data_IF_412413501859
#
_entry.id   IF_412413501859
#
_cell.length_a   1.000
_cell.length_b   1.000
_cell.length_c   1.000
_cell.angle_alpha   90.00
_cell.angle_beta   90.00
_cell.angle_gamma   90.00
#
_symmetry.space_group_name_H-M   'P 1'
#
loop_
_entity.id
_entity.type
_entity.pdbx_description
1 polymer ?
#
# COMPACT_ATOMS: atom_id res chain seq x y z
N UNK A 1 23.08 -0.19 6.39
CA UNK A 1 21.93 0.08 6.67
C UNK A 1 21.18 -0.13 8.08
N UNK A 2 20.40 0.72 8.20
CA UNK A 2 19.59 0.81 10.18
C UNK A 2 18.68 -0.75 9.31
N UNK A 3 18.82 -1.34 11.23
CA UNK A 3 18.46 -2.61 11.13
C UNK A 3 17.09 -1.88 12.01
N UNK A 4 16.58 -1.28 11.81
CA UNK A 4 15.07 -0.60 12.54
C UNK A 4 13.88 -1.60 12.46
N UNK A 5 13.86 -2.46 11.59
CA UNK A 5 12.71 -3.32 11.66
C UNK A 5 13.32 -4.65 12.09
N UNK A 6 14.74 -5.08 12.51
CA UNK A 6 14.98 -6.40 13.13
C UNK A 6 13.81 -6.90 14.11
N UNK A 7 13.57 -7.88 13.87
CA UNK A 7 12.03 -9.35 14.64
C UNK A 7 10.94 -8.46 14.20
N UNK A 8 10.57 -7.06 13.27
CA UNK A 8 9.17 -6.87 13.15
C UNK A 8 8.40 -8.12 11.97
N UNK A 9 7.30 -8.25 11.61
CA UNK A 9 6.38 -9.16 10.43
C UNK A 9 5.89 -7.86 10.23
N UNK A 10 5.96 -7.57 8.51
CA UNK A 10 5.12 -7.29 7.89
C UNK A 10 3.99 -7.71 7.10
N UNK A 11 2.66 -7.27 6.60
CA UNK A 11 2.20 -8.13 5.65
C UNK A 11 1.72 -6.75 4.75
N UNK A 12 2.22 -6.99 2.92
CA UNK A 12 2.05 -6.26 2.06
C UNK A 12 1.13 -6.86 1.39
N UNK A 13 -0.11 -5.89 0.90
CA UNK A 13 -1.12 -6.36 -0.05
C UNK A 13 -0.59 -5.64 -1.60
N UNK A 14 -0.61 -6.95 -2.81
CA UNK A 14 -0.24 -6.26 -3.79
C UNK A 14 1.42 -6.41 -3.81
N UNK A 15 2.00 -7.06 -3.08
CA UNK A 15 3.33 -6.86 -3.36
C UNK A 15 4.83 -7.60 -3.52
N UNK A 16 3.36 -8.26 -5.32
CA UNK A 16 4.67 -8.86 -5.98
C UNK A 16 5.23 -8.33 -6.94
N UNK A 17 4.94 -6.61 -7.15
CA UNK A 17 5.58 -5.93 -8.36
C UNK A 17 5.29 -4.39 -7.55
N UNK A 18 5.98 -3.24 -8.32
CA UNK A 18 5.93 -2.18 -8.02
C UNK A 18 5.83 -1.46 -6.54
N UNK A 19 5.41 -0.51 -6.59
CA UNK A 19 5.05 0.17 -5.11
C UNK A 19 4.99 -1.13 -4.19
N UNK A 20 4.32 -1.95 -3.63
CA UNK A 20 4.04 -2.98 -2.91
C UNK A 20 5.31 -3.86 -2.92
N UNK A 21 6.08 -3.82 -4.22
CA UNK A 21 7.34 -4.91 -3.89
C UNK A 21 8.70 -3.78 -3.52
N UNK A 22 8.49 -3.02 -3.85
CA UNK A 22 9.57 -1.65 -3.49
C UNK A 22 9.55 -1.34 -1.82
N UNK A 23 8.34 -1.56 -1.50
CA UNK A 23 8.00 -1.42 0.04
C UNK A 23 8.31 -2.85 0.61
N UNK A 24 8.03 -4.03 0.45
CA UNK A 24 8.28 -4.98 0.98
C UNK A 24 10.27 -5.14 0.90
N UNK A 25 11.00 -5.42 -0.14
CA UNK A 25 12.20 -4.76 -0.58
C UNK A 25 12.91 -3.75 0.47
N UNK A 26 12.39 -3.07 0.74
CA UNK A 26 12.94 -1.62 1.54
C UNK A 26 12.95 -2.35 3.45
N UNK A 27 11.60 -2.88 3.36
CA UNK A 27 11.42 -3.15 5.15
C UNK A 27 12.27 -4.41 5.01
N UNK A 28 12.57 -5.24 4.43
CA UNK A 28 13.38 -6.74 4.63
C UNK A 28 15.06 -6.38 4.45
N UNK A 29 15.19 -5.21 3.26
CA UNK A 29 16.72 -4.93 3.50
C UNK A 29 16.82 -4.31 5.38
N UNK A 30 16.28 -3.98 5.57
CA UNK A 30 16.26 -2.88 7.33
C UNK A 30 15.61 -3.86 8.24
N UNK A 31 15.94 -5.30 7.94
CA UNK A 31 15.57 -6.34 8.98
C UNK A 31 14.35 -6.91 9.42
N UNK A 32 13.57 -6.55 8.30
CA UNK A 32 11.98 -7.53 8.27
C UNK A 32 11.73 -8.64 7.84
N UNK A 33 10.68 -9.14 8.28
CA UNK A 33 10.11 -10.58 7.82
C UNK A 33 8.93 -9.98 7.30
N UNK A 34 8.40 -10.43 6.12
CA UNK A 34 7.52 -9.50 4.72
C UNK A 34 6.41 -11.18 4.54
N UNK A 35 5.20 -11.13 4.80
CA UNK A 35 4.37 -11.97 4.63
C UNK A 35 3.36 -10.90 2.91
N UNK A 36 4.11 -11.05 1.49
CA UNK A 36 3.19 -10.73 0.36
C UNK A 36 2.18 -11.37 -0.05
N UNK A 37 1.09 -10.71 -0.57
CA UNK A 37 -0.23 -11.05 -0.91
C UNK A 37 -0.36 -10.63 -2.72
N UNK A 38 -1.15 -11.56 -3.41
CA UNK A 38 -1.61 -11.48 -4.56
C UNK A 38 -2.03 -12.44 -5.44
N UNK A 39 -2.68 -12.67 -6.55
CA UNK A 39 -3.32 -13.52 -7.41
C UNK A 39 -2.45 -14.40 -8.17
N UNK A 40 -1.59 -13.76 -8.45
CA UNK A 40 -0.98 -14.94 -9.19
C UNK A 40 0.44 -15.60 -8.69
N UNK A 41 -0.08 -16.87 -8.49
CA UNK A 41 1.64 -17.70 -8.09
C UNK A 41 2.62 -18.00 -8.14
N UNK A 42 3.19 -17.10 -9.55
CA UNK A 42 4.11 -17.45 -10.24
C UNK A 42 5.07 -15.74 -9.57
N UNK A 43 4.26 -14.83 -9.63
CA UNK A 43 4.46 -13.78 -9.42
C UNK A 43 4.79 -13.66 -7.90
N UNK A 44 4.49 -14.24 -6.88
CA UNK A 44 4.43 -14.46 -5.58
C UNK A 44 5.57 -15.73 -5.79
N UNK A 45 5.54 -16.30 -6.17
CA UNK A 45 7.39 -16.93 -5.98
C UNK A 45 8.72 -16.40 -6.38
N UNK A 46 8.46 -15.80 -7.24
CA UNK A 46 9.61 -15.18 -7.72
C UNK A 46 9.51 -13.37 -6.86
N UNK A 47 8.27 -13.04 -6.39
CA UNK A 47 8.70 -11.73 -5.58
C UNK A 47 9.43 -12.59 -3.69
N UNK A 48 9.39 -13.81 -3.74
CA UNK A 48 9.86 -14.56 -1.99
C UNK A 48 11.17 -14.60 -2.31
N UNK A 49 11.49 -14.90 -3.78
CA UNK A 49 12.75 -15.20 -3.89
C UNK A 49 13.56 -13.74 -4.27
N UNK A 50 13.14 -12.70 -4.86
CA UNK A 50 13.57 -11.69 -4.63
C UNK A 50 13.93 -10.75 -3.50
N UNK A 51 12.63 -11.11 -2.36
CA UNK A 51 13.29 -10.98 -0.81
C UNK A 51 14.28 -11.54 -0.57
N UNK A 52 14.98 -12.64 -0.55
CA UNK A 52 15.79 -13.01 -0.06
C UNK A 52 15.35 -14.95 0.41
N UNK A 53 14.34 -15.09 -0.27
CA UNK A 53 13.91 -16.00 0.02
C UNK A 53 13.11 -16.75 1.58
N UNK A 54 12.70 -18.01 1.36
CA UNK A 54 11.87 -17.87 3.07
C UNK A 54 12.12 -18.12 4.28
N UNK A 55 13.49 -17.70 4.14
CA UNK A 55 13.91 -17.21 5.73
C UNK A 55 13.78 -15.49 5.70
N UNK A 56 13.29 -14.57 5.02
CA UNK A 56 12.53 -13.42 4.80
C UNK A 56 11.64 -13.19 4.84
N UNK A 57 10.77 -13.83 3.53
CA UNK A 57 9.53 -13.80 2.95
C UNK A 57 8.80 -15.10 2.78
N UNK A 58 7.37 -14.75 3.18
CA UNK A 58 6.35 -15.82 2.57
C UNK A 58 5.27 -15.16 1.47
N UNK A 59 4.54 -15.91 1.25
CA UNK A 59 3.22 -15.38 0.20
C UNK A 59 1.87 -16.16 0.62
N UNK A 60 1.24 -15.35 0.34
CA UNK A 60 -0.60 -15.75 0.52
C UNK A 60 -0.92 -15.64 -0.72
N UNK A 61 -1.67 -16.51 -1.38
CA UNK A 61 -2.45 -16.58 -2.80
C UNK A 61 -4.14 -15.96 -2.88
N UNK A 62 -4.32 -14.75 -3.16
CA UNK A 62 -5.92 -14.27 -2.91
C UNK A 62 -6.28 -13.04 -3.80
N UNK A 63 -7.47 -12.96 -3.79
CA UNK A 63 -7.75 -11.55 -3.91
C UNK A 63 -7.88 -10.60 -2.91
N UNK A 64 -7.61 -9.49 -3.08
CA UNK A 64 -7.39 -7.78 -1.75
C UNK A 64 -8.42 -8.24 -0.73
N UNK A 65 -9.99 -8.38 -1.51
CA UNK A 65 -11.40 -8.02 -1.26
C UNK A 65 -11.64 -9.42 -0.78
N UNK A 66 -11.10 -10.64 -0.21
CA UNK A 66 -11.80 -11.90 -0.19
C UNK A 66 -11.14 -11.97 1.48
N UNK A 67 -12.27 -11.99 2.50
CA UNK A 67 -11.92 -11.61 3.49
C UNK A 67 -11.43 -13.23 4.08
N UNK A 68 -11.80 -14.54 3.34
CA UNK A 68 -11.14 -15.46 3.82
C UNK A 68 -9.55 -15.58 4.04
N UNK A 69 -9.36 -15.09 2.67
CA UNK A 69 -7.81 -15.20 2.14
C UNK A 69 -7.41 -13.75 2.85
N UNK A 70 -7.91 -12.95 3.26
CA UNK A 70 -7.16 -11.69 4.13
C UNK A 70 -6.88 -12.80 5.84
N UNK A 71 -8.07 -13.14 6.14
CA UNK A 71 -7.53 -14.27 7.23
C UNK A 71 -6.58 -15.35 7.50
N UNK A 72 -6.32 -15.80 6.27
CA UNK A 72 -5.54 -17.08 5.75
C UNK A 72 -3.89 -16.07 5.93
N UNK A 73 -4.17 -14.84 4.94
CA UNK A 73 -2.65 -14.29 4.95
C UNK A 73 -2.14 -13.82 6.32
N UNK A 74 -2.97 -13.40 7.16
CA UNK A 74 -3.01 -12.83 8.86
C UNK A 74 -2.18 -14.08 9.49
N UNK A 75 -3.25 -15.05 9.09
CA UNK A 75 -2.66 -16.00 10.46
C UNK A 75 -1.32 -16.89 9.77
N UNK A 76 -0.98 -17.01 8.58
CA UNK A 76 0.08 -17.26 8.03
C UNK A 76 1.61 -16.19 8.59
N UNK A 77 1.05 -15.17 8.66
CA UNK A 77 2.17 -14.26 9.66
C UNK A 77 2.64 -14.52 10.63
N UNK A 78 1.50 -14.53 11.42
CA UNK A 78 1.46 -14.98 12.87
C UNK A 78 2.40 -16.57 13.07
N UNK A 79 1.86 -17.23 12.45
CA UNK A 79 2.67 -18.67 12.13
C UNK A 79 3.69 -19.00 11.56
N UNK A 80 4.20 -18.22 10.92
CA UNK A 80 5.68 -18.32 9.80
C UNK A 80 6.26 -17.58 10.71
N UNK A 81 6.00 -16.61 11.50
CA UNK A 81 6.97 -15.81 11.58
C UNK A 81 6.78 -14.94 13.38
N UNK A 82 6.06 -15.68 14.10
CA UNK A 82 5.30 -15.37 15.55
C UNK A 82 4.66 -14.06 15.57
N UNK A 83 4.04 -12.86 14.46
CA UNK A 83 3.37 -12.07 15.14
C UNK A 83 3.37 -11.27 13.66
N UNK A 84 2.45 -10.07 13.55
CA UNK A 84 2.62 -8.85 12.78
C UNK A 84 2.18 -7.56 13.52
N UNK A 85 3.20 -7.47 12.50
CA UNK A 85 3.68 -5.53 13.22
C UNK A 85 3.29 -4.84 12.58
N UNK A 86 3.42 -5.02 11.33
CA UNK A 86 3.04 -3.82 10.08
C UNK A 86 2.27 -4.06 8.96
N UNK A 87 1.30 -3.25 8.62
CA UNK A 87 0.28 -3.93 7.66
C UNK A 87 0.36 -3.01 6.65
N UNK A 88 0.30 -3.07 5.15
CA UNK A 88 0.37 -2.37 4.16
C UNK A 88 -0.26 -2.36 3.48
N UNK A 89 -1.46 -1.69 3.30
CA UNK A 89 -2.75 -1.41 2.33
C UNK A 89 -2.30 -1.35 0.85
N UNK A 90 -1.65 -1.99 0.16
CA UNK A 90 -1.01 -1.00 -1.56
C UNK A 90 -2.11 -2.10 -2.35
N UNK A 91 -2.39 -3.13 -2.44
CA UNK A 91 -3.06 -3.53 -3.30
C UNK A 91 -4.62 -2.41 -4.01
N UNK A 92 -4.49 -1.92 -5.12
CA UNK A 92 -5.52 -1.14 -6.10
C UNK A 92 -6.21 -1.96 -7.04
N UNK A 93 -7.12 -1.14 -7.12
CA UNK A 93 -7.94 -1.97 -8.79
C UNK A 93 -8.22 -0.13 -9.25
N UNK A 94 -8.15 -0.06 -10.54
CA UNK A 94 -8.81 1.08 -11.21
C UNK A 94 -9.39 0.23 -12.92
N UNK A 95 -10.88 0.05 -12.64
CA UNK A 95 -11.12 -0.68 -14.12
C UNK A 95 -11.55 0.20 -14.70
N UNK A 96 -12.16 1.43 -14.28
CA UNK A 96 -12.82 2.64 -14.79
C UNK A 96 -11.95 3.80 -15.50
N UNK A 97 -12.19 4.17 -16.71
CA UNK A 97 -11.72 5.01 -17.40
C UNK A 97 -12.08 5.94 -17.92
N UNK A 98 -12.26 7.77 -18.08
CA UNK A 98 -13.24 8.34 -18.38
C UNK A 98 -13.98 9.29 -18.11
N UNK A 99 -14.74 9.87 -18.21
CA UNK A 99 -16.20 10.67 -17.77
C UNK A 99 -16.53 9.74 -16.60
N UNK A 100 -17.28 10.55 -15.55
CA UNK A 100 -17.92 9.56 -14.68
C UNK A 100 -19.33 9.55 -14.73
N UNK A 101 -19.94 10.38 -15.67
CA UNK A 101 -21.28 10.50 -16.07
C UNK A 101 -21.94 9.09 -16.77
N UNK A 102 -20.38 8.63 -17.54
CA UNK A 102 -20.64 7.38 -18.12
C UNK A 102 -20.14 6.08 -17.67
N UNK A 103 -19.75 6.27 -16.38
CA UNK A 103 -19.43 5.08 -15.91
C UNK A 103 -19.98 4.21 -15.34
N UNK A 104 -19.32 2.87 -15.94
CA UNK A 104 -20.42 1.60 -15.11
C UNK A 104 -20.48 1.60 -13.86
N UNK A 105 -21.38 1.52 -13.16
CA UNK A 105 -21.37 1.36 -11.58
C UNK A 105 -21.06 0.26 -10.83
N UNK A 106 -20.98 -1.01 -11.82
CA UNK A 106 -20.37 -1.79 -10.83
C UNK A 106 -18.59 -1.86 -11.04
N UNK A 107 -18.30 -0.97 -11.98
CA UNK A 107 -16.82 -1.07 -11.74
C UNK A 107 -16.54 -0.05 -10.96
N UNK A 108 -17.04 0.49 -10.44
CA UNK A 108 -17.07 1.83 -9.72
C UNK A 108 -17.19 1.21 -7.93
N UNK A 109 -18.33 -0.01 -7.91
CA UNK A 109 -18.63 -0.43 -6.43
C UNK A 109 -17.45 -1.33 -6.22
N UNK A 110 -16.55 -1.80 -7.98
CA UNK A 110 -15.36 -2.68 -7.50
C UNK A 110 -13.91 -1.85 -7.16
N UNK A 111 -13.82 -0.70 -7.28
CA UNK A 111 -12.98 0.06 -7.14
C UNK A 111 -13.13 0.21 -5.47
N UNK A 112 -14.32 0.74 -5.15
CA UNK A 112 -14.61 1.25 -3.38
C UNK A 112 -14.24 -0.18 -2.85
N UNK A 113 -15.00 -1.47 -3.43
CA UNK A 113 -14.51 -2.66 -2.74
C UNK A 113 -13.11 -3.02 -2.31
N UNK A 114 -12.46 -2.74 -3.12
CA UNK A 114 -11.34 -2.98 -3.27
C UNK A 114 -10.18 -2.05 -2.97
N UNK A 115 -10.73 -0.92 -3.03
CA UNK A 115 -9.60 0.16 -2.42
C UNK A 115 -9.55 1.12 -1.25
N UNK A 116 -11.03 0.60 -0.51
CA UNK A 116 -11.48 1.16 0.33
C UNK A 116 -12.08 0.30 1.39
N UNK A 117 -12.91 -0.93 1.18
CA UNK A 117 -13.88 -1.62 2.58
C UNK A 117 -12.65 -2.29 2.87
N UNK A 118 -11.80 -3.24 1.68
CA UNK A 118 -10.78 -4.19 1.24
C UNK A 118 -9.45 -3.66 2.43
N UNK A 119 -9.30 -2.36 2.24
CA UNK A 119 -8.40 -2.21 3.56
C UNK A 119 -8.76 -1.49 5.10
N UNK A 120 -10.00 -1.69 5.21
CA UNK A 120 -10.25 -1.60 6.62
C UNK A 120 -10.59 -3.16 6.96
N UNK A 121 -10.81 -4.18 6.00
CA UNK A 121 -10.89 -5.43 6.66
C UNK A 121 -9.60 -6.08 6.70
N UNK A 122 -8.97 -5.30 6.49
CA UNK A 122 -7.06 -6.23 6.53
C UNK A 122 -6.68 -5.56 8.33
N UNK A 123 -6.90 -3.81 8.03
CA UNK A 123 -6.88 -3.40 9.35
C UNK A 123 -7.42 -4.50 10.78
N UNK A 124 -8.84 -5.03 10.40
CA UNK A 124 -9.40 -5.38 11.64
C UNK A 124 -9.00 -7.13 11.36
N UNK A 125 -8.58 -7.79 10.58
CA UNK A 125 -7.69 -8.72 10.63
C UNK A 125 -6.79 -8.62 11.49
N UNK A 126 -6.03 -7.32 10.96
CA UNK A 126 -4.58 -7.47 11.99
C UNK A 126 -4.52 -7.16 13.24
N UNK A 127 -5.76 -6.56 13.34
CA UNK A 127 -5.56 -5.71 14.93
C UNK A 127 -6.42 -7.63 15.73
N UNK A 128 -6.87 -7.80 15.31
CA UNK A 128 -7.37 -9.43 16.15
C UNK A 128 -6.29 -10.42 15.80
N UNK A 129 -5.52 -10.34 15.12
CA UNK A 129 -4.26 -10.86 15.11
C UNK A 129 -3.33 -10.46 15.91
N UNK A 130 -3.22 -9.83 16.96
CA UNK A 130 -2.60 -9.12 18.35
C UNK A 130 -1.91 -7.77 17.95
N UNK A 131 -2.11 -6.49 17.02
CA UNK A 131 -1.61 -5.77 16.70
C UNK A 131 -2.87 -5.50 17.49
N UNK A 132 -3.72 -5.34 18.16
CA UNK A 132 -4.65 -4.56 19.08
C UNK A 132 -4.37 -4.53 20.74
N UNK A 133 -3.24 -5.67 20.47
CA UNK A 133 -2.88 -6.18 22.13
C UNK A 133 -1.32 -5.35 22.49
N UNK A 134 -0.39 -5.66 21.19
CA UNK A 134 1.15 -5.49 21.23
C UNK A 134 1.33 -4.06 20.67
N UNK A 135 0.72 -3.79 19.82
CA UNK A 135 0.63 -2.41 19.04
C UNK A 135 0.70 -2.99 18.08
N UNK A 136 1.97 -1.53 16.60
CA UNK A 136 1.89 -2.03 15.45
C UNK A 136 1.92 -0.66 14.89
N UNK A 137 1.69 -0.70 13.40
CA UNK A 137 1.79 0.24 12.07
C UNK A 137 1.38 0.14 11.31
N UNK A 138 0.32 0.92 10.51
CA UNK A 138 -0.67 0.54 9.70
C UNK A 138 -0.39 1.95 8.33
N UNK A 139 0.36 1.05 7.22
CA UNK A 139 0.60 2.28 6.06
C UNK A 139 -0.79 2.02 5.28
N UNK A 140 -1.58 3.21 4.24
CA UNK A 140 -2.31 2.63 3.52
C UNK A 140 -1.57 3.40 2.27
N UNK A 141 -1.50 3.09 1.00
CA UNK A 141 -1.37 3.86 -0.39
C UNK A 141 -2.36 4.48 -0.61
N UNK A 142 -2.16 5.68 -0.78
CA UNK A 142 -3.33 6.32 -0.80
C UNK A 142 -2.65 7.41 -2.61
N UNK A 143 -3.17 8.28 -3.02
CA UNK A 143 -2.93 9.10 -4.09
C UNK A 143 -2.80 9.87 -4.39
N UNK A 144 -1.81 11.37 -4.91
CA UNK A 144 -2.63 12.59 -4.94
C UNK A 144 -3.59 12.65 -5.74
N UNK A 145 -4.30 11.39 -6.35
CA UNK A 145 -5.69 11.45 -7.11
C UNK A 145 -6.76 11.79 -5.91
N UNK A 146 -6.19 11.39 -4.55
CA UNK A 146 -7.18 11.33 -3.38
C UNK A 146 -7.42 12.79 -2.89
N UNK A 147 -6.06 13.66 -3.10
CA UNK A 147 -6.45 15.05 -2.78
C UNK A 147 -6.61 16.01 -3.91
N UNK A 148 -6.60 15.97 -5.20
CA UNK A 148 -6.65 16.71 -6.36
C UNK A 148 -7.26 15.71 -7.34
N UNK A 149 -8.85 16.64 -7.79
CA UNK A 149 -9.39 15.71 -8.42
C UNK A 149 -8.82 16.06 -10.38
N UNK A 150 -8.90 14.82 -11.31
CA UNK A 150 -8.17 14.47 -12.02
C UNK A 150 -9.05 13.66 -12.98
N UNK A 151 -9.01 14.19 -14.44
CA UNK A 151 -9.30 12.90 -15.39
C UNK A 151 -8.36 11.87 -15.61
N UNK A 152 -8.47 10.67 -16.64
CA UNK A 152 -9.84 9.78 -16.27
C UNK A 152 -9.81 9.45 -15.41
N UNK A 153 -9.46 9.23 -14.50
CA UNK A 153 -9.50 7.86 -13.06
C UNK A 153 -10.71 8.42 -12.24
N UNK A 154 -11.63 9.48 -12.53
CA UNK A 154 -12.49 10.20 -11.15
C UNK A 154 -12.84 9.13 -10.00
N UNK A 155 -13.22 7.46 -10.44
CA UNK A 155 -13.78 6.73 -9.41
C UNK A 155 -12.77 6.21 -8.68
N UNK A 156 -11.33 6.04 -9.17
CA UNK A 156 -10.40 5.50 -8.41
C UNK A 156 -9.92 6.83 -7.56
N UNK A 157 -9.72 8.13 -8.11
CA UNK A 157 -9.33 9.16 -7.17
C UNK A 157 -10.45 9.64 -5.89
N UNK A 158 -11.88 9.33 -6.31
CA UNK A 158 -12.72 9.29 -5.18
C UNK A 158 -12.72 8.60 -3.91
N UNK A 159 -11.91 7.15 -4.78
CA UNK A 159 -11.87 6.05 -3.96
C UNK A 159 -10.96 6.32 -2.73
N UNK A 160 -9.54 7.00 -3.40
CA UNK A 160 -8.74 7.27 -2.88
C UNK A 160 -8.53 8.53 -2.02
N UNK A 161 -9.61 9.63 -2.02
CA UNK A 161 -9.99 10.34 -1.56
C UNK A 161 -10.63 9.97 0.51
N UNK A 162 -11.55 9.00 -0.01
CA UNK A 162 -12.17 7.86 1.01
C UNK A 162 -10.73 7.37 1.85
N UNK A 163 -10.25 6.71 1.28
CA UNK A 163 -8.77 5.73 1.48
C UNK A 163 -8.14 7.02 2.51
N UNK A 164 -7.75 8.38 2.64
CA UNK A 164 -6.85 9.06 2.97
C UNK A 164 -7.99 9.94 4.43
N UNK A 165 -9.47 9.75 4.07
CA UNK A 165 -10.25 10.02 5.14
C UNK A 165 -10.44 8.63 6.19
N UNK A 166 -10.45 7.22 5.74
CA UNK A 166 -10.35 6.41 6.38
C UNK A 166 -8.90 6.23 7.31
N UNK A 167 -7.90 6.86 6.86
CA UNK A 167 -6.55 6.83 7.36
C UNK A 167 -6.69 7.93 8.58
N UNK A 168 -7.31 8.49 8.35
CA UNK A 168 -7.35 9.52 9.89
C UNK A 168 -8.69 9.25 10.50
N UNK A 169 -9.64 8.53 10.53
CA UNK A 169 -10.36 7.80 11.12
C UNK A 169 -9.69 6.85 11.95
N UNK A 170 -8.88 5.78 11.54
CA UNK A 170 -8.48 4.76 12.32
C UNK A 170 -7.32 5.27 13.07
N UNK A 171 -6.32 6.29 12.68
CA UNK A 171 -5.40 7.15 13.23
C UNK A 171 -6.17 7.61 14.71
N UNK A 172 -7.26 7.92 15.26
CA UNK A 172 -7.94 8.27 15.90
C UNK A 172 -8.46 7.32 16.74
N UNK A 173 -9.14 6.11 16.36
CA UNK A 173 -9.44 5.41 16.85
C UNK A 173 -8.66 3.97 17.45
N UNK A 174 -7.78 4.01 16.86
CA UNK A 174 -6.69 3.07 17.25
C UNK A 174 -5.42 3.67 17.58
N UNK A 175 -4.93 4.70 18.17
CA UNK A 175 -4.42 5.46 18.60
C UNK A 175 -4.59 5.09 20.38
N UNK A 176 -3.45 4.86 21.46
CA UNK A 176 -2.48 4.73 21.25
C UNK A 176 -1.56 3.76 20.61
N UNK A 177 -2.29 2.63 20.76
CA UNK A 177 -1.76 1.10 20.36
C UNK A 177 -1.25 1.00 18.52
N UNK A 178 -1.85 1.18 18.00
CA UNK A 178 -1.96 1.27 16.48
C UNK A 178 -1.53 2.36 15.80
N UNK A 179 -0.56 3.05 14.87
CA UNK A 179 -0.48 4.16 14.45
C UNK A 179 -0.93 4.20 12.93
N UNK A 180 -1.83 4.91 12.41
CA UNK A 180 -2.14 4.48 10.95
C UNK A 180 -2.12 6.06 10.54
N UNK A 181 -1.19 5.76 9.13
CA UNK A 181 -0.72 6.79 8.19
C UNK A 181 -1.28 6.58 6.66
N UNK A 182 -1.31 7.40 5.81
CA UNK A 182 -1.13 7.32 4.35
C UNK A 182 0.18 7.76 3.81
N UNK A 183 0.77 7.42 2.33
CA UNK A 183 1.34 7.79 1.55
C UNK A 183 0.83 8.29 0.50
N UNK A 184 0.55 9.32 -0.52
CA UNK A 184 0.02 9.77 -1.94
C UNK A 184 0.88 9.79 -2.41
N UNK A 185 1.21 9.13 -3.09
CA UNK A 185 2.40 9.17 -4.30
C UNK A 185 0.81 9.39 -5.86
N UNK A 186 2.42 10.75 -6.57
CA UNK A 186 1.68 10.93 -8.03
C UNK A 186 2.36 9.87 -8.74
N UNK A 187 2.56 10.00 -10.51
CA UNK A 187 2.70 8.56 -11.04
C UNK A 187 4.46 8.26 -10.79
N UNK A 188 3.85 6.98 -10.08
CA UNK A 188 5.24 6.01 -10.31
C UNK A 188 5.57 4.74 -11.61
N UNK A 189 6.79 4.91 -11.99
CA UNK A 189 6.67 3.79 -12.96
C UNK A 189 6.34 2.35 -12.80
N UNK A 190 5.18 1.57 -12.93
CA UNK A 190 4.78 0.46 -12.77
C UNK A 190 4.18 0.11 -13.62
N UNK A 191 3.91 -0.97 -13.89
CA UNK A 191 2.73 -1.49 -14.60
C UNK A 191 1.28 -1.07 -14.45
N UNK A 192 0.91 -0.66 -13.23
CA UNK A 192 -0.55 -0.09 -12.54
C UNK A 192 -0.37 1.38 -13.59
N UNK A 193 0.34 1.93 -13.19
CA UNK A 193 -0.09 3.52 -13.90
C UNK A 193 0.43 3.84 -15.24
N UNK A 194 1.43 2.74 -15.94
CA UNK A 194 1.93 2.86 -17.48
C UNK A 194 0.83 3.25 -18.64
N UNK A 195 -0.07 3.30 -18.64
CA UNK A 195 -1.36 4.08 -19.68
C UNK A 195 -1.34 5.36 -19.01
N UNK A 196 -0.72 6.17 -17.88
CA UNK A 196 -0.65 7.35 -17.99
C UNK A 196 0.04 7.89 -18.55
N UNK A 197 1.38 7.23 -18.42
CA UNK A 197 2.43 7.56 -19.38
C UNK A 197 3.48 7.25 -20.55
N UNK A 198 3.00 6.42 -20.57
CA UNK A 198 3.47 5.39 -22.11
C UNK A 198 3.67 5.93 -23.69
N UNK A 199 2.13 6.81 -23.70
CA UNK A 199 2.71 7.92 -24.82
C UNK A 199 3.74 9.09 -24.69
N UNK A 200 3.86 9.48 -23.74
CA UNK A 200 4.43 10.74 -23.80
C UNK A 200 5.39 10.42 -22.75
N UNK A 201 6.16 9.62 -21.96
CA UNK A 201 6.88 10.02 -20.54
C UNK A 201 7.96 11.04 -20.34
N UNK A 202 8.72 11.76 -21.29
CA UNK A 202 9.26 12.75 -21.22
C UNK A 202 8.68 14.11 -20.79
N UNK A 203 7.14 14.30 -21.87
CA UNK A 203 6.54 15.35 -21.83
C UNK A 203 5.90 15.15 -20.39
N UNK A 204 5.04 14.00 -19.67
CA UNK A 204 4.65 14.17 -18.74
C UNK A 204 5.56 14.08 -17.55
N UNK A 205 6.85 13.67 -17.35
CA UNK A 205 8.06 13.95 -16.55
C UNK A 205 8.23 15.42 -16.85
N UNK A 206 8.62 16.38 -17.65
CA UNK A 206 8.26 17.68 -17.56
C UNK A 206 7.35 18.30 -16.81
N UNK A 207 6.71 18.29 -16.53
CA UNK A 207 4.88 19.03 -15.83
C UNK A 207 5.43 19.04 -14.09
N UNK A 208 6.49 17.84 -13.71
CA UNK A 208 7.09 17.40 -12.54
C UNK A 208 8.06 18.72 -12.04
N UNK A 209 7.65 19.53 -10.96
CA UNK A 209 8.89 19.86 -10.09
C UNK A 209 10.45 19.28 -10.92
N UNK A 210 11.01 18.03 -10.22
CA UNK A 210 12.19 17.09 -9.81
C UNK A 210 11.79 16.60 -11.70
N UNK A 211 11.46 16.79 -12.45
CA UNK A 211 11.63 16.62 -13.38
C UNK A 211 11.74 14.88 -14.24
N UNK A 212 10.70 14.03 -13.07
CA UNK A 212 11.34 12.75 -12.81
C UNK A 212 9.83 12.10 -12.68
N UNK A 213 9.85 11.28 -14.02
CA UNK A 213 8.18 10.21 -12.68
C UNK A 213 8.58 9.59 -11.27
N UNK A 214 8.37 9.32 -10.39
CA UNK A 214 8.70 8.73 -9.32
C UNK A 214 8.93 7.06 -9.86
N UNK A 215 9.89 6.53 -8.79
CA UNK A 215 10.17 5.28 -9.14
C UNK A 215 9.80 4.58 -7.66
N UNK A 216 9.50 3.22 -7.75
CA UNK A 216 9.07 2.64 -6.20
C UNK A 216 9.91 2.70 -4.94
N UNK A 217 11.44 2.95 -5.48
CA UNK A 217 12.40 3.40 -4.47
C UNK A 217 11.65 4.36 -3.43
N UNK A 218 11.25 5.63 -4.46
CA UNK A 218 10.65 7.08 -4.12
C UNK A 218 9.81 6.92 -2.58
N UNK A 219 8.58 5.98 -3.04
CA UNK A 219 7.59 5.53 -1.91
C UNK A 219 8.19 4.62 -1.01
N UNK A 220 8.98 3.46 -1.34
CA UNK A 220 9.30 2.82 -0.43
C UNK A 220 10.14 2.98 0.89
N UNK A 221 10.87 4.48 0.64
CA UNK A 221 11.53 4.87 1.61
C UNK A 221 10.36 5.63 2.82
N UNK A 222 9.35 6.58 2.23
CA UNK A 222 8.31 7.15 2.74
C UNK A 222 7.61 6.09 3.28
N UNK A 223 7.53 4.94 3.02
CA UNK A 223 6.33 4.35 3.61
C UNK A 223 7.51 3.65 4.79
N UNK A 224 8.46 3.53 4.57
CA UNK A 224 9.67 2.86 5.65
C UNK A 224 9.48 3.91 6.41
N UNK A 225 9.77 5.26 6.76
CA UNK A 225 9.61 5.96 7.47
C UNK A 225 8.18 6.00 8.30
N UNK A 226 7.20 6.15 7.89
CA UNK A 226 5.62 6.46 8.58
C UNK A 226 6.04 4.62 9.23
N UNK A 227 6.08 3.66 8.74
CA UNK A 227 5.66 2.31 9.76
C UNK A 227 6.96 2.00 10.89
N UNK A 228 8.40 3.17 10.97
CA UNK A 228 9.31 3.06 11.27
C UNK A 228 9.08 4.02 13.05
N UNK A 229 9.91 3.43 13.93
CA UNK A 229 9.75 4.24 15.37
C UNK A 229 10.04 5.98 15.08
N UNK A 230 10.55 6.20 13.99
CA UNK A 230 11.27 7.88 13.66
C UNK A 230 9.52 8.38 13.59
N UNK A 231 8.75 7.96 13.44
CA UNK A 231 7.32 8.45 13.19
C UNK A 231 6.43 8.22 14.24
N UNK A 232 6.83 7.63 15.42
CA UNK A 232 6.16 7.44 16.72
C UNK A 232 5.26 8.73 17.19
N UNK A 233 4.95 9.85 16.61
CA UNK A 233 4.45 11.08 17.15
C UNK A 233 3.30 11.53 15.84
N UNK A 234 3.38 10.46 14.40
CA UNK A 234 2.57 10.57 13.42
C UNK A 234 1.85 9.63 13.52
N UNK A 235 0.59 9.89 13.18
CA UNK A 235 -0.71 9.08 12.87
C UNK A 235 -1.84 10.08 12.51
N UNK A 236 -2.84 8.96 11.34
CA UNK A 236 -3.70 10.14 10.70
C UNK A 236 -3.37 10.86 9.06
N UNK A 237 -1.79 10.67 9.23
CA UNK A 237 -1.19 11.30 8.74
C UNK A 237 -1.48 11.16 7.03
N UNK A 238 -1.34 11.77 6.20
CA UNK A 238 -1.06 11.51 4.77
C UNK A 238 0.18 12.79 4.13
N UNK A 239 1.47 11.67 4.04
CA UNK A 239 2.50 11.94 3.26
C UNK A 239 2.72 12.34 1.69
N UNK A 240 2.60 13.43 1.54
CA UNK A 240 2.55 13.92 0.09
C UNK A 240 4.01 12.94 -1.08
N UNK A 241 3.70 12.14 -1.85
CA UNK A 241 5.39 11.52 -2.56
C UNK A 241 5.15 11.61 -3.90
N UNK A 242 5.06 13.27 -4.41
CA UNK A 242 4.61 13.41 -5.95
C UNK A 242 5.72 13.81 -6.59
N UNK A 243 7.07 14.45 -6.33
CA UNK A 243 7.76 15.12 -6.92
C UNK A 243 7.36 16.80 -7.09
N UNK A 244 6.97 17.29 -6.51
CA UNK A 244 6.46 18.98 -6.34
C UNK A 244 4.99 18.87 -7.18
N UNK A 245 4.36 17.87 -7.97
CA UNK A 245 3.18 18.21 -9.00
C UNK A 245 2.01 18.61 -8.30
N UNK A 246 1.81 18.58 -6.97
CA UNK A 246 0.75 19.21 -6.28
C UNK A 246 0.97 20.25 -5.49
N UNK A 247 1.77 21.10 -5.95
CA UNK A 247 2.13 22.46 -5.28
C UNK A 247 1.82 23.74 -6.26
#
# INVERSE_FOLDING_TARGET
>A
MAQDFAGRVALVTGGTRGIGLGIAEELVSRGARVVVTARKPDELAAAVEQLGGAEHAASAQGSADDVQHQATAVALAVERFGRLDLLVNNAAVNPQYGALVDADLDAVRKVFEVNVTACLAWVQQAWRAGMGEHGGAVLNVASVGGIRAGSPIGAYNASKAALIHLTRQLGVELGPLVRVNAIAPAVVKTRFAQRLYEDDEAGVASTYPMKRLGVPADTAKAAAFLLSEDASWITGETLVVDGGISV
#
